data_IF_022432116156
#
_entry.id   IF_022432116156
#
_cell.length_a   1.000
_cell.length_b   1.000
_cell.length_c   1.000
_cell.angle_alpha   90.00
_cell.angle_beta   90.00
_cell.angle_gamma   90.00
#
_symmetry.space_group_name_H-M   'P 1'
#
loop_
_entity.id
_entity.type
_entity.pdbx_description
1 polymer ?
#
# COMPACT_ATOMS: atom_id res chain seq x y z
N UNK A 1 33.64 -27.47 2.41
CA UNK A 1 32.43 -27.61 0.98
C UNK A 1 31.63 -26.04 1.66
N UNK A 2 32.39 -25.44 0.90
CA UNK A 2 31.07 -23.77 0.88
C UNK A 2 29.93 -24.26 0.18
N UNK A 3 29.11 -24.13 0.44
CA UNK A 3 27.42 -24.00 0.00
C UNK A 3 27.48 -22.84 -0.79
N UNK A 4 27.04 -22.22 -1.68
CA UNK A 4 26.77 -20.84 -2.48
C UNK A 4 25.19 -20.69 -2.47
N UNK A 5 24.47 -20.51 -1.86
CA UNK A 5 23.22 -19.80 -1.98
C UNK A 5 23.04 -18.85 -3.01
N UNK A 6 22.61 -19.39 -4.01
CA UNK A 6 22.15 -18.96 -5.44
C UNK A 6 20.89 -18.07 -5.13
N UNK A 7 20.71 -17.22 -5.26
CA UNK A 7 19.75 -15.91 -4.81
C UNK A 7 18.88 -15.89 -6.30
N UNK A 8 18.11 -16.86 -7.10
CA UNK A 8 17.41 -16.74 -8.04
C UNK A 8 16.28 -15.60 -8.31
N UNK A 9 16.81 -14.71 -9.32
CA UNK A 9 15.91 -13.67 -9.63
C UNK A 9 14.95 -13.65 -10.65
N UNK A 10 13.79 -13.97 -10.13
CA UNK A 10 12.19 -14.46 -10.91
C UNK A 10 11.67 -13.21 -11.84
N UNK A 11 12.11 -13.21 -13.03
CA UNK A 11 11.76 -12.04 -14.00
C UNK A 11 10.10 -12.67 -14.44
N UNK A 12 9.18 -12.05 -13.98
CA UNK A 12 7.96 -12.25 -14.30
C UNK A 12 7.83 -11.72 -15.82
N UNK A 13 7.54 -12.29 -16.29
CA UNK A 13 7.15 -12.23 -18.34
C UNK A 13 5.65 -12.35 -18.04
N UNK A 14 5.39 -11.00 -18.17
CA UNK A 14 3.41 -10.81 -18.15
C UNK A 14 3.57 -11.37 -19.68
N UNK A 15 2.68 -12.22 -19.78
CA UNK A 15 2.19 -12.60 -21.56
C UNK A 15 0.77 -11.83 -21.67
N UNK A 16 0.89 -11.06 -22.69
CA UNK A 16 -0.47 -10.25 -22.95
C UNK A 16 -1.77 -10.77 -23.43
N UNK A 17 -2.58 -10.43 -22.40
CA UNK A 17 -3.80 -11.45 -22.52
C UNK A 17 -5.15 -10.38 -23.26
N UNK A 18 -5.81 -10.69 -24.03
CA UNK A 18 -6.88 -9.98 -24.92
C UNK A 18 -7.62 -9.17 -23.73
N UNK A 19 -7.82 -7.84 -23.95
CA UNK A 19 -9.00 -6.80 -23.20
C UNK A 19 -9.84 -7.77 -23.56
N UNK A 20 -11.09 -8.32 -22.67
CA UNK A 20 -12.30 -8.19 -22.53
C UNK A 20 -13.32 -7.01 -22.67
N UNK A 21 -14.21 -6.35 -23.00
CA UNK A 21 -14.97 -5.22 -23.08
C UNK A 21 -15.66 -5.28 -21.40
N UNK A 22 -15.39 -3.97 -21.42
CA UNK A 22 -15.46 -3.62 -19.68
C UNK A 22 -16.97 -3.86 -19.68
N UNK A 23 -17.98 -4.10 -18.15
CA UNK A 23 -19.24 -3.79 -18.12
C UNK A 23 -18.61 -1.77 -16.94
N UNK A 24 -19.51 -1.45 -17.99
CA UNK A 24 -19.36 0.14 -17.21
C UNK A 24 -19.64 0.88 -15.69
N UNK A 25 -20.25 -0.53 -15.08
CA UNK A 25 -20.55 -0.63 -13.89
C UNK A 25 -19.86 -0.41 -12.88
N UNK A 26 -18.74 -1.92 -13.31
CA UNK A 26 -17.44 -1.93 -12.13
C UNK A 26 -16.83 -1.14 -12.66
N UNK A 27 -16.20 -0.28 -13.20
CA UNK A 27 -15.32 0.61 -13.42
C UNK A 27 -15.06 1.87 -12.14
N UNK A 28 -14.07 1.33 -11.66
CA UNK A 28 -13.53 2.69 -10.66
C UNK A 28 -13.33 4.20 -10.92
N UNK A 29 -14.21 4.94 -10.34
CA UNK A 29 -14.17 6.49 -10.46
C UNK A 29 -13.58 7.33 -9.72
N UNK A 30 -12.66 8.31 -10.07
CA UNK A 30 -11.70 9.26 -9.07
C UNK A 30 -12.83 9.86 -8.69
N UNK A 31 -12.78 9.80 -7.18
CA UNK A 31 -13.77 10.53 -6.11
C UNK A 31 -12.89 11.11 -4.91
N UNK A 32 -12.48 12.62 -5.33
CA UNK A 32 -11.76 13.25 -4.18
C UNK A 32 -12.09 12.69 -3.01
N UNK A 33 -13.03 12.40 -2.36
CA UNK A 33 -13.28 12.10 -0.45
C UNK A 33 -12.24 11.24 -0.29
N UNK A 34 -12.24 10.00 -1.18
CA UNK A 34 -11.35 8.43 -0.99
C UNK A 34 -10.04 9.21 -0.72
N UNK A 35 -9.95 10.66 -1.40
CA UNK A 35 -8.49 10.81 -1.22
C UNK A 35 -8.13 11.73 0.21
N UNK A 36 -9.21 11.86 0.72
CA UNK A 36 -8.54 13.39 1.68
C UNK A 36 -8.32 11.80 2.92
N UNK A 37 -7.27 12.78 3.75
CA UNK A 37 -6.44 11.41 4.94
C UNK A 37 -7.63 11.26 5.40
N UNK A 38 -7.96 9.63 5.87
CA UNK A 38 -8.53 8.97 6.62
C UNK A 38 -8.72 9.59 8.00
N UNK A 39 -7.99 9.96 8.85
CA UNK A 39 -7.55 10.58 10.09
C UNK A 39 -8.16 12.38 10.03
N UNK A 40 -8.19 12.84 8.92
CA UNK A 40 -8.73 14.42 8.88
C UNK A 40 -10.35 14.60 9.19
N UNK A 41 -11.27 13.12 8.83
CA UNK A 41 -12.43 12.91 8.22
C UNK A 41 -12.94 12.05 9.26
N UNK A 42 -14.70 12.15 9.67
CA UNK A 42 -15.35 11.40 9.86
C UNK A 42 -15.58 9.54 9.13
N UNK A 43 -15.17 9.56 7.71
CA UNK A 43 -16.14 9.24 6.83
C UNK A 43 -15.23 8.10 6.20
N UNK A 44 -14.61 7.04 6.86
CA UNK A 44 -14.28 5.69 6.36
C UNK A 44 -14.44 5.26 5.00
N UNK A 45 -14.13 5.75 3.80
CA UNK A 45 -14.19 5.04 2.65
C UNK A 45 -13.64 3.69 2.24
N UNK A 46 -14.70 2.44 1.76
CA UNK A 46 -14.17 1.56 1.18
C UNK A 46 -13.03 0.65 2.03
N UNK A 47 -13.14 0.82 3.31
CA UNK A 47 -12.12 -0.21 4.19
C UNK A 47 -12.17 -1.62 4.07
N UNK A 48 -11.14 -2.33 3.34
CA UNK A 48 -11.09 -3.66 3.29
C UNK A 48 -10.93 -4.67 4.60
N UNK A 49 -11.68 -5.44 4.13
CA UNK A 49 -11.53 -6.34 5.38
C UNK A 49 -12.22 -8.16 4.87
N UNK A 50 -11.29 -9.16 5.63
CA UNK A 50 -11.58 -10.61 4.86
C UNK A 50 -12.10 -11.25 6.10
N UNK A 51 -13.44 -11.60 5.77
CA UNK A 51 -13.88 -12.42 6.97
C UNK A 51 -13.37 -14.13 7.41
N UNK A 52 -12.98 -13.80 8.54
CA UNK A 52 -12.49 -15.45 8.64
C UNK A 52 -12.96 -16.04 10.16
N UNK A 53 -13.67 -17.13 9.77
CA UNK A 53 -14.28 -18.07 10.93
C UNK A 53 -13.18 -18.77 11.44
N UNK A 54 -12.65 -18.21 12.66
CA UNK A 54 -11.19 -18.63 13.66
C UNK A 54 -11.55 -20.17 14.19
N UNK A 55 -12.76 -20.46 14.55
CA UNK A 55 -13.09 -21.81 15.15
C UNK A 55 -14.41 -22.46 14.24
N UNK A 56 -14.29 -23.51 14.33
CA UNK A 56 -15.55 -24.36 13.21
C UNK A 56 -17.40 -23.88 13.76
N UNK A 57 -17.37 -23.49 14.49
CA UNK A 57 -18.80 -23.72 15.53
C UNK A 57 -18.63 -21.87 15.92
N UNK A 58 -17.83 -21.07 14.97
CA UNK A 58 -17.70 -19.53 15.72
C UNK A 58 -18.39 -19.03 14.40
N UNK A 59 -18.60 -17.92 14.91
CA UNK A 59 -19.02 -16.96 14.56
C UNK A 59 -17.31 -16.26 12.88
N UNK A 60 -18.06 -16.07 11.63
CA UNK A 60 -16.72 -15.60 11.05
C UNK A 60 -16.98 -13.70 11.30
N UNK A 61 -16.29 -13.46 11.68
CA UNK A 61 -16.14 -11.72 12.02
C UNK A 61 -15.00 -11.25 11.29
N UNK A 62 -14.77 -9.74 11.10
CA UNK A 62 -13.66 -8.88 10.72
C UNK A 62 -13.37 -7.80 11.78
N UNK A 63 -13.39 -6.76 12.01
CA UNK A 63 -12.23 -5.57 12.58
C UNK A 63 -12.35 -4.79 11.47
N UNK A 64 -12.71 -3.51 12.38
CA UNK A 64 -12.16 -2.15 11.24
C UNK A 64 -11.83 -0.84 11.85
N UNK A 65 -11.09 -0.55 11.60
CA UNK A 65 -10.09 0.91 12.01
C UNK A 65 -10.81 1.27 13.34
N UNK A 66 -12.10 1.80 12.95
CA UNK A 66 -13.14 2.53 13.87
C UNK A 66 -14.34 2.07 14.38
N UNK A 67 -14.41 2.35 15.25
CA UNK A 67 -15.91 1.87 15.82
C UNK A 67 -16.89 2.78 14.95
N UNK A 68 -18.07 1.93 14.00
CA UNK A 68 -19.04 3.03 13.17
C UNK A 68 -19.71 3.00 14.86
N UNK A 69 -20.27 4.26 13.79
CA UNK A 69 -21.70 4.77 14.17
C UNK A 69 -22.61 4.56 12.94
N UNK A 70 -22.36 4.65 12.08
CA UNK A 70 -23.35 4.25 10.95
C UNK A 70 -22.57 3.62 9.71
N UNK A 71 -23.06 2.53 9.03
CA UNK A 71 -22.51 1.91 7.80
C UNK A 71 -23.03 2.46 6.82
N UNK A 72 -22.64 2.80 5.50
CA UNK A 72 -23.20 3.51 5.00
C UNK A 72 -23.08 2.39 3.59
N UNK A 73 -22.21 1.88 3.33
CA UNK A 73 -22.16 0.59 2.15
C UNK A 73 -21.46 -1.01 2.93
N UNK A 74 -21.51 -1.71 2.19
CA UNK A 74 -20.98 -3.09 2.54
C UNK A 74 -20.96 -3.40 0.92
N UNK A 75 -19.58 -3.77 0.14
CA UNK A 75 -20.04 -4.40 -0.83
C UNK A 75 -18.65 -5.49 -0.78
N UNK A 76 -18.49 -6.16 -2.14
CA UNK A 76 -17.79 -7.11 -2.37
C UNK A 76 -17.07 -5.75 -3.09
N UNK A 77 -15.72 -6.53 -3.42
CA UNK A 77 -14.07 -5.58 -3.82
C UNK A 77 -14.20 -5.30 -5.18
N UNK A 78 -15.03 -5.57 -6.14
CA UNK A 78 -15.66 -5.14 -7.14
C UNK A 78 -16.18 -4.28 -7.17
N UNK A 79 -16.86 -3.64 -6.07
CA UNK A 79 -18.03 -2.96 -6.02
C UNK A 79 -19.53 -2.92 -6.83
N UNK A 80 -19.29 -4.43 -6.97
CA UNK A 80 -20.93 -4.89 -8.56
C UNK A 80 -22.11 -5.65 -7.41
N UNK A 81 -21.56 -6.11 -6.13
CA UNK A 81 -22.41 -6.39 -5.38
C UNK A 81 -22.71 -6.17 -4.27
N UNK A 82 -24.00 -5.31 -3.64
CA UNK A 82 -24.43 -4.65 -2.13
C UNK A 82 -24.45 -5.73 -1.42
N UNK A 83 -23.87 -5.96 -0.18
CA UNK A 83 -24.61 -6.74 0.60
C UNK A 83 -25.35 -5.98 1.82
N UNK A 84 -26.27 -6.92 2.40
CA UNK A 84 -27.68 -6.16 3.25
C UNK A 84 -27.34 -6.48 4.20
N UNK A 85 -27.98 -5.83 5.51
CA UNK A 85 -27.74 -6.08 6.61
C UNK A 85 -28.80 -7.17 7.43
N UNK A 86 -28.62 -7.87 7.92
CA UNK A 86 -29.31 -8.63 8.72
C UNK A 86 -29.47 -10.29 7.63
N UNK A 87 -29.11 -9.88 6.53
CA UNK A 87 -29.34 -10.95 5.86
C UNK A 87 -27.91 -11.72 5.33
N UNK A 88 -26.85 -10.37 4.85
CA UNK A 88 -25.11 -10.53 4.90
C UNK A 88 -24.63 -10.39 5.53
N UNK A 89 -24.54 -9.32 6.66
CA UNK A 89 -23.71 -8.81 7.73
C UNK A 89 -24.65 -8.73 8.80
N UNK A 90 -24.20 -8.97 10.10
CA UNK A 90 -24.43 -7.93 10.92
C UNK A 90 -23.88 -7.22 11.89
N UNK A 91 -23.99 -5.97 12.51
CA UNK A 91 -22.78 -5.56 13.33
C UNK A 91 -23.43 -4.65 14.59
N UNK A 92 -22.59 -4.62 15.87
CA UNK A 92 -23.43 -3.56 16.51
C UNK A 92 -22.71 -2.30 17.50
N UNK A 93 -23.44 -1.92 17.78
CA UNK A 93 -23.01 -0.37 17.65
C UNK A 93 -22.07 -0.30 18.62
N UNK A 94 -20.96 0.50 19.20
CA UNK A 94 -19.82 0.66 20.13
C UNK A 94 -18.67 -0.68 20.31
N UNK A 95 -18.88 -0.86 18.56
CA UNK A 95 -17.94 -2.51 18.89
C UNK A 95 -17.50 -2.22 16.97
N UNK A 96 -16.21 -2.40 17.07
CA UNK A 96 -15.31 -2.39 15.50
C UNK A 96 -15.68 -3.66 14.81
N UNK A 97 -16.54 -4.57 15.26
CA UNK A 97 -16.31 -6.45 14.56
C UNK A 97 -17.87 -6.07 13.91
N UNK A 98 -17.55 -7.01 13.02
CA UNK A 98 -18.78 -7.07 11.62
C UNK A 98 -18.77 -8.37 11.96
N UNK A 99 -20.20 -8.91 11.99
CA UNK A 99 -20.44 -10.95 12.02
C UNK A 99 -21.33 -10.99 10.74
N UNK A 100 -21.13 -12.49 10.04
CA UNK A 100 -21.82 -12.86 9.19
C UNK A 100 -22.96 -13.76 9.65
N UNK A 101 -23.48 -14.09 9.84
CA UNK A 101 -25.11 -14.57 9.71
C UNK A 101 -24.64 -15.77 9.18
N UNK A 102 -25.58 -17.00 9.25
CA UNK A 102 -25.61 -18.40 8.82
C UNK A 102 -26.76 -18.20 6.66
N UNK A 103 -26.11 -18.45 6.16
CA UNK A 103 -26.13 -18.37 5.06
C UNK A 103 -25.57 -16.69 4.06
N UNK A 104 -25.26 -16.04 4.72
CA UNK A 104 -24.35 -14.82 4.15
C UNK A 104 -23.89 -15.39 2.82
N UNK A 105 -24.25 -14.06 1.99
CA UNK A 105 -23.17 -14.43 0.43
C UNK A 105 -22.15 -13.48 0.78
N UNK A 106 -20.85 -13.24 1.41
CA UNK A 106 -20.15 -12.41 1.61
C UNK A 106 -19.06 -13.78 1.96
N UNK A 107 -18.03 -13.52 1.24
CA UNK A 107 -16.50 -14.26 1.32
C UNK A 107 -16.40 -14.87 2.99
N UNK A 108 -16.42 -15.92 3.25
CA UNK A 108 -16.03 -16.17 4.53
C UNK A 108 -14.78 -17.44 4.57
N UNK A 109 -13.83 -17.09 4.73
CA UNK A 109 -12.55 -18.09 4.63
C UNK A 109 -12.24 -18.48 6.55
N UNK A 110 -11.64 -20.03 6.61
CA UNK A 110 -10.94 -20.44 7.55
C UNK A 110 -9.05 -20.13 7.91
N UNK A 111 -9.04 -20.32 8.96
CA UNK A 111 -7.30 -20.19 8.83
C UNK A 111 -6.77 -21.05 7.94
N UNK A 112 -6.95 -22.43 7.52
CA UNK A 112 -6.46 -23.32 6.82
C UNK A 112 -6.64 -22.93 5.37
N UNK A 113 -7.51 -21.76 5.10
CA UNK A 113 -7.97 -21.65 3.50
C UNK A 113 -6.92 -20.79 3.31
N UNK A 114 -5.84 -19.86 4.32
CA UNK A 114 -5.09 -19.23 4.35
C UNK A 114 -3.82 -19.62 4.27
N UNK A 115 -3.54 -21.03 4.25
CA UNK A 115 -2.09 -21.70 4.07
C UNK A 115 -2.03 -22.69 3.17
N UNK A 116 -0.85 -22.76 2.85
CA UNK A 116 -0.42 -23.70 1.86
C UNK A 116 0.17 -24.85 2.37
N UNK A 117 0.47 -25.74 1.57
CA UNK A 117 1.21 -26.96 2.44
C UNK A 117 2.79 -26.20 1.21
N UNK A 118 3.63 -26.54 2.09
CA UNK A 118 5.29 -26.15 1.60
C UNK A 118 5.48 -26.61 0.27
N UNK A 119 6.17 -25.62 -0.84
CA UNK A 119 6.51 -26.23 -2.25
C UNK A 119 5.10 -26.37 -2.98
N UNK A 120 4.05 -26.31 -2.79
CA UNK A 120 2.47 -26.06 -3.41
C UNK A 120 2.41 -25.21 -4.16
N UNK A 121 3.07 -24.21 -4.19
CA UNK A 121 2.92 -22.64 -4.79
C UNK A 121 4.38 -21.92 -5.65
N UNK A 122 3.99 -20.95 -5.70
CA UNK A 122 5.61 -20.52 -6.67
C UNK A 122 6.31 -19.84 -5.44
N UNK A 123 6.32 -19.74 -4.46
CA UNK A 123 7.44 -18.76 -3.61
C UNK A 123 7.40 -19.79 -2.18
N UNK A 124 8.49 -19.88 -1.92
CA UNK A 124 8.49 -20.55 -0.44
C UNK A 124 8.08 -19.33 0.70
N UNK A 125 7.09 -19.17 0.87
CA UNK A 125 6.82 -18.06 1.87
C UNK A 125 6.24 -18.93 3.65
N UNK A 126 7.63 -19.49 4.10
CA UNK A 126 7.26 -20.19 5.22
C UNK A 126 6.71 -19.25 6.04
N UNK A 127 5.86 -19.97 7.02
CA UNK A 127 5.28 -19.57 8.29
C UNK A 127 6.70 -19.09 9.65
N UNK A 128 6.33 -17.90 10.23
CA UNK A 128 7.21 -17.99 11.57
C UNK A 128 6.80 -19.04 12.36
N UNK A 129 5.15 -19.30 12.88
CA UNK A 129 5.19 -20.99 13.37
C UNK A 129 5.60 -22.20 13.23
N UNK A 130 5.98 -22.23 11.85
CA UNK A 130 7.00 -23.60 11.35
C UNK A 130 5.11 -23.84 10.65
N UNK A 131 4.35 -23.13 10.85
CA UNK A 131 3.21 -24.48 10.14
C UNK A 131 2.71 -24.15 8.59
N UNK A 132 2.95 -24.33 7.70
CA UNK A 132 3.02 -24.55 6.55
C UNK A 132 3.83 -22.88 5.65
N UNK A 133 3.21 -22.92 4.49
CA UNK A 133 3.45 -21.89 3.59
C UNK A 133 2.11 -20.81 4.04
N UNK A 134 2.36 -19.35 4.24
CA UNK A 134 1.14 -18.59 3.64
C UNK A 134 0.88 -18.42 2.63
N UNK A 135 -0.64 -17.96 2.29
CA UNK A 135 -1.05 -18.20 0.78
C UNK A 135 -0.77 -16.94 0.15
N UNK A 136 -0.17 -17.36 -1.17
CA UNK A 136 0.26 -16.17 -1.77
C UNK A 136 -1.14 -15.68 -2.87
N UNK A 137 -1.53 -14.67 -3.38
CA UNK A 137 -2.34 -14.52 -4.12
C UNK A 137 -1.34 -13.66 -5.18
N UNK A 138 -1.12 -14.14 -6.31
CA UNK A 138 -0.29 -12.97 -6.99
C UNK A 138 -1.19 -12.16 -7.99
N UNK A 139 -2.56 -11.69 -8.57
CA UNK A 139 -3.29 -11.64 -9.18
C UNK A 139 -4.15 -10.75 -8.54
N UNK A 140 -5.68 -11.67 -8.23
CA UNK A 140 -7.06 -11.00 -8.07
C UNK A 140 -7.83 -12.07 -6.84
N UNK A 141 -6.70 -12.97 -6.22
CA UNK A 141 -7.39 -14.12 -5.40
C UNK A 141 -7.92 -13.51 -3.58
N UNK A 142 -6.72 -12.47 -3.41
CA UNK A 142 -7.21 -11.76 -2.42
C UNK A 142 -8.24 -10.99 -2.41
N UNK A 143 -8.15 -9.85 -3.62
CA UNK A 143 -9.28 -9.11 -3.53
C UNK A 143 -10.51 -9.21 -3.67
N UNK A 144 -10.77 -11.16 -4.74
CA UNK A 144 -12.01 -11.69 -4.45
C UNK A 144 -12.35 -12.16 -3.21
N UNK A 145 -11.74 -12.23 -2.40
CA UNK A 145 -11.80 -12.79 -1.22
C UNK A 145 -12.47 -11.78 0.09
N UNK A 146 -11.92 -10.54 -0.81
CA UNK A 146 -12.02 -8.75 0.15
C UNK A 146 -13.90 -8.10 0.32
N UNK A 147 -14.11 -8.06 1.06
CA UNK A 147 -15.33 -6.88 1.42
C UNK A 147 -14.81 -5.56 1.82
N UNK A 148 -15.34 -4.66 1.28
CA UNK A 148 -15.30 -3.07 1.42
C UNK A 148 -16.28 -2.41 2.25
N UNK A 149 -15.94 -1.69 3.33
CA UNK A 149 -16.74 -0.83 4.14
C UNK A 149 -16.77 0.41 3.88
N UNK A 150 -17.96 1.21 3.58
CA UNK A 150 -17.62 2.41 3.91
C UNK A 150 -19.04 2.98 5.16
N UNK A 151 -18.22 3.61 6.33
CA UNK A 151 -19.00 3.83 7.28
C UNK A 151 -18.79 5.32 8.22
N UNK A 152 -19.46 5.73 8.85
CA UNK A 152 -19.15 7.48 9.49
C UNK A 152 -18.71 6.77 11.03
N UNK A 153 -17.85 7.44 11.66
CA UNK A 153 -17.12 7.07 13.09
C UNK A 153 -17.16 8.27 13.75
N UNK A 154 -16.85 8.51 14.75
CA UNK A 154 -16.14 9.47 15.82
C UNK A 154 -14.66 9.46 16.60
N UNK A 155 -14.06 8.37 16.07
CA UNK A 155 -13.06 7.92 16.72
C UNK A 155 -11.99 8.83 15.82
N UNK A 156 -10.60 9.22 16.80
CA UNK A 156 -9.14 10.00 16.17
C UNK A 156 -8.25 9.13 16.13
N UNK A 157 -7.44 9.50 15.28
CA UNK A 157 -6.22 8.63 15.01
C UNK A 157 -4.99 8.60 16.11
N UNK A 158 -4.75 7.30 16.69
CA UNK A 158 -4.05 7.98 17.87
C UNK A 158 -2.47 7.97 18.18
N UNK A 159 -1.96 7.47 16.84
CA UNK A 159 -0.35 7.90 16.46
C UNK A 159 -0.45 9.10 15.58
N UNK A 160 0.93 9.65 15.50
CA UNK A 160 1.50 10.68 14.35
C UNK A 160 1.05 10.31 13.10
N UNK A 161 0.46 11.67 12.34
CA UNK A 161 -0.04 11.17 11.22
C UNK A 161 1.01 12.51 9.92
N UNK A 162 1.26 12.78 9.08
CA UNK A 162 2.01 13.02 8.22
C UNK A 162 0.87 14.55 7.49
N UNK A 163 2.00 15.34 8.48
CA UNK A 163 1.34 16.92 7.77
C UNK A 163 2.37 17.53 6.62
N UNK A 164 1.50 18.66 6.07
CA UNK A 164 2.09 19.16 5.13
C UNK A 164 3.67 20.21 5.06
N UNK A 165 4.36 19.21 4.12
CA UNK A 165 5.42 19.52 4.25
C UNK A 165 6.43 20.85 3.86
N UNK A 166 5.85 21.75 4.04
CA UNK A 166 6.05 23.42 4.01
C UNK A 166 7.99 23.92 3.95
N UNK A 167 7.97 23.38 4.98
CA UNK A 167 9.42 23.60 5.24
C UNK A 167 10.74 22.59 4.46
N UNK A 168 10.15 21.33 4.16
CA UNK A 168 10.62 20.28 3.63
C UNK A 168 10.84 20.51 1.99
N UNK A 169 9.67 20.64 1.18
CA UNK A 169 9.13 20.77 0.27
C UNK A 169 8.70 21.90 -0.29
N UNK A 170 9.63 23.19 0.00
CA UNK A 170 8.70 24.73 -0.62
C UNK A 170 8.86 24.72 -2.16
N UNK A 171 9.66 24.06 -2.88
CA UNK A 171 9.67 24.48 -4.13
C UNK A 171 8.22 23.75 -5.25
N UNK A 172 8.09 22.18 -4.17
CA UNK A 172 7.20 21.15 -5.08
C UNK A 172 6.12 22.25 -4.40
N UNK A 173 5.96 22.32 -3.52
CA UNK A 173 4.39 23.60 -2.99
C UNK A 173 4.29 24.72 -3.79
N UNK A 174 5.67 25.07 -4.66
CA UNK A 174 5.30 26.47 -4.81
C UNK A 174 5.12 26.06 -6.66
N UNK A 175 5.24 25.35 -7.34
CA UNK A 175 4.84 25.27 -8.38
C UNK A 175 3.84 24.23 -8.62
N UNK A 176 3.14 23.88 -7.37
CA UNK A 176 1.53 23.14 -7.22
C UNK A 176 0.60 24.86 -7.14
N UNK A 177 0.99 25.33 -6.13
CA UNK A 177 0.15 26.31 -6.12
C UNK A 177 0.10 27.69 -7.22
N UNK A 178 0.94 28.06 -7.46
CA UNK A 178 1.60 28.52 -9.06
C UNK A 178 0.72 27.66 -10.47
N UNK A 179 0.25 26.56 -10.33
CA UNK A 179 -0.19 25.94 -11.32
C UNK A 179 0.64 25.23 -12.19
N UNK A 180 1.88 25.44 -12.05
CA UNK A 180 3.27 25.04 -12.59
C UNK A 180 3.13 23.58 -13.28
N UNK A 181 3.50 23.47 -14.17
CA UNK A 181 3.49 21.84 -14.78
C UNK A 181 4.64 21.05 -13.85
N UNK A 182 4.80 19.99 -13.09
CA UNK A 182 5.25 19.13 -11.76
C UNK A 182 6.05 17.79 -12.60
N UNK A 183 7.66 17.59 -12.75
CA UNK A 183 7.68 16.65 -13.21
C UNK A 183 8.25 15.39 -11.54
N UNK A 184 7.42 14.44 -11.62
CA UNK A 184 7.69 13.45 -10.47
C UNK A 184 8.05 12.04 -11.16
N UNK A 185 9.08 11.97 -10.46
CA UNK A 185 10.26 10.42 -10.82
C UNK A 185 9.97 9.72 -9.71
N UNK A 186 9.67 8.06 -9.29
CA UNK A 186 8.67 7.27 -8.55
C UNK A 186 10.44 6.71 -8.75
N UNK A 187 11.04 5.76 -8.03
CA UNK A 187 11.88 4.70 -7.99
C UNK A 187 12.06 4.33 -6.80
N UNK A 188 11.78 2.70 -7.00
CA UNK A 188 11.03 1.73 -6.01
C UNK A 188 11.03 0.07 -6.20
N UNK A 189 9.98 -0.79 -5.44
CA UNK A 189 10.24 -1.73 -5.45
C UNK A 189 8.84 -2.49 -6.12
N UNK A 190 8.31 -3.75 -5.63
CA UNK A 190 6.77 -4.10 -6.61
C UNK A 190 5.76 -3.03 -5.90
N UNK A 191 6.17 -2.32 -4.94
CA UNK A 191 4.59 -1.61 -4.32
C UNK A 191 4.51 -0.17 -5.10
N UNK A 192 5.43 -0.03 -5.94
CA UNK A 192 5.67 1.09 -6.38
C UNK A 192 5.14 0.70 -8.14
N UNK A 193 5.55 -0.55 -8.60
CA UNK A 193 4.84 -0.69 -9.70
C UNK A 193 3.58 -1.05 -9.35
N UNK A 194 2.78 -0.97 -8.18
CA UNK A 194 1.70 -0.98 -8.48
C UNK A 194 0.55 -2.08 -7.99
N UNK A 195 1.53 -3.22 -7.53
CA UNK A 195 1.24 -4.46 -7.46
C UNK A 195 0.13 -4.58 -6.54
N UNK A 196 -0.88 -5.54 -7.01
CA UNK A 196 -2.17 -5.40 -6.67
C UNK A 196 -3.13 -4.74 -6.14
N UNK A 197 -2.97 -3.62 -6.90
CA UNK A 197 -3.58 -2.27 -7.10
C UNK A 197 -4.92 -3.56 -8.06
N UNK A 198 -6.11 -3.29 -8.23
CA UNK A 198 -7.02 -3.80 -9.18
C UNK A 198 -6.97 -3.25 -10.53
N UNK A 199 -6.79 -2.51 -10.71
CA UNK A 199 -6.35 -1.62 -11.87
C UNK A 199 -4.99 -1.93 -12.62
N UNK A 200 -3.77 -2.46 -11.94
CA UNK A 200 -2.42 -3.15 -11.99
C UNK A 200 -2.98 -4.87 -12.46
N UNK A 201 -3.40 -5.20 -11.87
CA UNK A 201 -4.34 -6.89 -11.86
C UNK A 201 -5.07 -6.75 -13.03
N UNK A 202 -5.41 -6.16 -13.01
CA UNK A 202 -6.50 -6.11 -14.42
C UNK A 202 -7.76 -6.66 -14.42
N UNK A 203 -8.17 -6.44 -13.47
CA UNK A 203 -9.39 -6.84 -12.11
C UNK A 203 -10.52 -5.88 -11.68
N UNK A 204 -11.56 -5.69 -12.02
CA UNK A 204 -12.97 -4.56 -11.65
C UNK A 204 -12.18 -4.80 -9.73
N UNK A 205 -12.84 -3.08 -9.37
CA UNK A 205 -13.27 -2.09 -9.95
C UNK A 205 -12.40 -1.41 -11.08
N UNK A 206 -10.91 -1.73 -10.99
CA UNK A 206 -9.62 -1.43 -12.27
C UNK A 206 -9.22 -0.34 -11.15
N UNK A 207 -9.40 0.13 -9.87
CA UNK A 207 -8.44 1.36 -8.81
C UNK A 207 -6.93 1.40 -9.78
N UNK A 208 -6.44 2.68 -9.82
CA UNK A 208 -4.83 2.78 -10.22
C UNK A 208 -4.38 2.26 -8.69
N UNK A 209 -3.32 2.16 -8.99
CA UNK A 209 -1.92 2.12 -7.95
C UNK A 209 -2.00 3.78 -7.15
N UNK A 210 -1.29 3.64 -6.40
CA UNK A 210 -1.35 4.90 -5.01
C UNK A 210 -0.38 6.22 -6.00
N UNK A 211 0.64 5.48 -6.84
CA UNK A 211 1.20 6.90 -7.79
C UNK A 211 0.49 7.65 -8.40
N UNK A 212 -0.64 6.51 -9.37
CA UNK A 212 -1.47 7.09 -10.42
C UNK A 212 -2.64 8.05 -9.85
N UNK A 213 -3.08 7.21 -8.27
CA UNK A 213 -3.92 8.44 -7.41
C UNK A 213 -3.53 9.80 -7.12
N UNK A 214 -1.91 9.43 -6.35
CA UNK A 214 -1.55 10.59 -5.76
C UNK A 214 -1.68 11.49 -7.29
N UNK A 215 -1.13 11.78 -8.54
CA UNK A 215 -0.94 12.38 -9.75
C UNK A 215 -2.37 12.94 -10.00
N UNK A 216 -3.62 12.23 -9.80
CA UNK A 216 -5.23 12.43 -10.05
C UNK A 216 -5.25 13.45 -9.00
N UNK A 217 -4.90 13.38 -7.19
CA UNK A 217 -5.70 14.12 -6.34
C UNK A 217 -4.87 15.49 -6.74
N UNK A 218 -3.30 15.49 -7.26
CA UNK A 218 -2.60 16.38 -6.98
C UNK A 218 -3.45 17.47 -8.42
N UNK A 219 -3.78 16.94 -9.60
CA UNK A 219 -4.68 17.65 -10.42
C UNK A 219 -5.61 18.25 -10.17
N UNK A 220 -6.23 17.34 -9.74
CA UNK A 220 -7.60 17.67 -9.13
C UNK A 220 -7.66 19.08 -7.96
N UNK A 221 -6.81 19.21 -7.38
CA UNK A 221 -6.60 20.07 -6.34
C UNK A 221 -6.07 21.06 -6.92
N UNK A 222 -5.26 21.19 -7.43
CA UNK A 222 -3.98 22.59 -7.98
C UNK A 222 -4.25 22.87 -9.24
N UNK A 223 -4.89 22.00 -9.97
CA UNK A 223 -5.19 22.68 -11.47
C UNK A 223 -3.59 22.18 -11.98
N UNK A 224 -2.44 22.06 -11.67
CA UNK A 224 -1.52 21.78 -12.60
C UNK A 224 -1.36 20.47 -13.08
N UNK A 225 -0.23 20.38 -14.33
CA UNK A 225 0.10 19.47 -15.38
C UNK A 225 0.90 18.73 -14.65
N UNK A 226 0.91 17.26 -14.25
CA UNK A 226 1.74 16.01 -13.31
C UNK A 226 2.24 15.20 -13.95
N UNK A 227 3.54 14.86 -14.65
CA UNK A 227 4.24 14.32 -15.08
C UNK A 227 4.84 12.98 -14.25
N UNK A 228 4.27 12.24 -14.18
CA UNK A 228 4.86 11.04 -13.49
C UNK A 228 5.63 10.03 -14.66
N UNK A 229 7.01 9.73 -14.08
CA UNK A 229 8.03 9.04 -14.83
C UNK A 229 7.92 7.51 -13.07
N UNK A 230 7.46 6.57 -13.98
CA UNK A 230 7.90 5.64 -12.85
C UNK A 230 8.92 4.82 -13.18
N UNK A 231 10.02 4.46 -12.24
CA UNK A 231 11.11 3.18 -12.73
C UNK A 231 11.21 2.65 -12.12
N UNK A 232 9.72 2.57 -10.97
CA UNK A 232 9.87 1.17 -9.75
C UNK A 232 9.72 -0.61 -10.67
N UNK A 233 10.60 -1.38 -10.12
CA UNK A 233 11.17 -3.30 -10.28
C UNK A 233 10.78 -3.72 -9.58
N UNK A 234 9.93 -4.96 -9.71
CA UNK A 234 9.54 -5.59 -8.71
C UNK A 234 10.39 -6.61 -8.12
N UNK A 235 10.41 -6.42 -6.86
CA UNK A 235 11.57 -7.72 -6.38
C UNK A 235 13.15 -6.39 -5.99
N UNK A 236 13.60 -5.12 -6.19
CA UNK A 236 14.47 -4.94 -5.98
C UNK A 236 14.46 -4.19 -4.43
N UNK A 237 15.89 -3.96 -4.37
CA UNK A 237 16.39 -3.60 -3.17
C UNK A 237 16.67 -2.20 -3.11
N UNK A 238 17.58 -1.62 -1.77
CA UNK A 238 18.25 -0.03 -2.18
C UNK A 238 19.89 -0.03 -2.79
N UNK A 239 20.22 -1.31 -3.09
CA UNK A 239 21.35 -1.51 -3.79
C UNK A 239 21.28 -1.41 -5.05
N UNK A 240 20.17 -2.01 -5.69
CA UNK A 240 19.73 -1.82 -7.08
C UNK A 240 19.67 -0.65 -7.51
N UNK A 241 18.76 0.05 -6.41
CA UNK A 241 18.06 1.72 -6.24
C UNK A 241 19.43 2.47 -6.97
N UNK A 242 19.99 2.63 -5.97
CA UNK A 242 21.61 3.43 -5.72
C UNK A 242 21.75 3.17 -7.30
N UNK A 243 22.08 1.67 -7.92
CA UNK A 243 22.79 1.63 -8.98
C UNK A 243 21.89 1.85 -10.24
N UNK A 244 20.78 2.14 -10.61
CA UNK A 244 19.67 2.45 -11.50
C UNK A 244 19.50 3.92 -11.70
N UNK A 245 19.42 4.78 -10.42
CA UNK A 245 19.42 6.28 -10.32
C UNK A 245 19.50 6.89 -10.82
N UNK A 246 20.86 6.89 -11.98
CA UNK A 246 21.02 7.85 -13.05
C UNK A 246 20.07 7.92 -13.90
N UNK A 247 19.08 6.94 -14.37
CA UNK A 247 17.80 6.87 -14.84
C UNK A 247 16.81 8.20 -14.34
N UNK A 248 16.82 8.54 -12.87
CA UNK A 248 15.66 9.07 -12.51
C UNK A 248 16.15 10.48 -12.72
N UNK A 249 17.76 10.78 -12.79
CA UNK A 249 18.36 12.43 -13.55
C UNK A 249 18.38 13.16 -14.76
N UNK A 250 17.74 12.02 -15.75
CA UNK A 250 17.34 11.83 -17.17
C UNK A 250 16.34 12.58 -17.22
N UNK A 251 15.41 12.63 -16.22
CA UNK A 251 13.98 13.55 -16.72
C UNK A 251 14.15 14.28 -15.77
N UNK A 252 15.12 15.10 -15.46
CA UNK A 252 14.87 16.18 -14.80
C UNK A 252 13.94 16.39 -13.53
N UNK A 253 13.47 15.56 -12.96
CA UNK A 253 12.28 16.02 -11.53
C UNK A 253 12.31 17.01 -10.83
N UNK A 254 11.69 17.66 -10.63
CA UNK A 254 11.28 18.55 -9.64
C UNK A 254 10.86 17.59 -8.22
N UNK A 255 10.15 16.60 -8.41
CA UNK A 255 10.11 15.78 -6.72
C UNK A 255 10.58 14.44 -7.28
N UNK A 256 11.18 14.16 -6.70
CA UNK A 256 11.64 12.42 -6.59
C UNK A 256 10.98 11.87 -5.29
N UNK A 257 10.25 10.76 -5.63
CA UNK A 257 10.12 9.76 -4.73
C UNK A 257 10.28 8.30 -4.58
N UNK A 258 11.51 7.97 -3.52
CA UNK A 258 12.09 7.11 -3.30
C UNK A 258 11.41 5.90 -2.42
N UNK A 259 11.25 4.61 -3.19
CA UNK A 259 10.45 3.86 -2.32
C UNK A 259 10.89 2.80 -1.97
N UNK A 260 11.80 1.85 -1.19
CA UNK A 260 12.58 1.05 -0.82
C UNK A 260 12.26 0.45 0.60
N UNK A 261 12.65 -0.42 0.91
CA UNK A 261 12.70 -1.31 2.38
C UNK A 261 11.69 -2.68 2.63
N UNK A 262 11.13 -3.08 1.94
CA UNK A 262 10.17 -4.15 1.71
C UNK A 262 10.89 -4.93 1.33
N UNK A 263 12.11 -5.58 0.54
CA UNK A 263 13.01 -6.50 0.15
C UNK A 263 14.34 -6.12 1.36
N UNK A 264 14.87 -5.05 1.16
CA UNK A 264 15.79 -4.66 2.47
C UNK A 264 15.55 -5.47 3.88
N UNK A 265 13.95 -6.24 4.08
CA UNK A 265 14.33 -6.06 5.20
C UNK A 265 14.21 -7.67 5.55
N UNK A 266 14.55 -8.29 4.53
CA UNK A 266 15.32 -9.70 4.33
C UNK A 266 16.03 -9.46 5.33
N UNK A 267 17.24 -8.85 5.64
CA UNK A 267 18.63 -8.76 6.22
C UNK A 267 19.36 -7.77 6.08
N UNK A 268 18.95 -6.88 5.41
CA UNK A 268 19.83 -5.93 4.97
C UNK A 268 20.10 -4.62 6.74
N UNK A 269 20.87 -4.75 7.01
CA UNK A 269 21.29 -3.33 7.82
C UNK A 269 21.02 -2.02 8.19
N UNK A 270 20.01 -1.43 8.92
CA UNK A 270 19.52 0.12 8.57
C UNK A 270 20.61 0.70 8.28
N UNK A 271 21.86 1.06 8.41
CA UNK A 271 22.94 1.75 8.51
C UNK A 271 23.32 1.71 6.81
N UNK A 272 23.22 0.38 6.26
CA UNK A 272 23.72 0.21 4.70
C UNK A 272 22.41 0.36 3.67
N UNK A 273 21.12 0.47 4.16
CA UNK A 273 20.25 0.80 3.98
C UNK A 273 19.75 2.56 3.37
N UNK A 274 20.41 3.32 4.43
CA UNK A 274 20.33 4.62 4.94
C UNK A 274 21.40 5.15 3.91
N UNK A 275 22.54 4.67 3.73
CA UNK A 275 23.71 4.63 2.94
C UNK A 275 23.60 4.67 1.63
N UNK A 276 22.47 3.86 0.81
CA UNK A 276 22.17 3.42 -0.14
C UNK A 276 20.83 4.63 -0.40
N UNK A 277 20.27 4.66 0.75
CA UNK A 277 18.94 6.28 -0.07
C UNK A 277 19.96 7.30 -0.13
N UNK A 278 20.75 7.32 0.79
CA UNK A 278 21.14 9.23 0.79
C UNK A 278 22.22 8.76 -1.01
N UNK A 279 22.58 8.13 -0.92
CA UNK A 279 24.01 7.82 -2.34
C UNK A 279 22.79 7.96 -3.69
N UNK A 280 21.65 7.56 -3.51
CA UNK A 280 20.55 7.88 -4.48
C UNK A 280 19.95 9.39 -4.34
N UNK A 281 19.97 10.01 -3.21
CA UNK A 281 19.68 11.62 -3.33
C UNK A 281 20.91 12.52 -3.69
N UNK A 282 21.91 11.53 -3.42
CA UNK A 282 23.19 12.84 -3.98
C UNK A 282 23.63 12.72 -5.01
N UNK A 283 23.59 11.53 -5.83
CA UNK A 283 23.58 11.33 -6.98
C UNK A 283 22.89 11.81 -7.77
N UNK A 284 21.19 11.80 -7.62
CA UNK A 284 20.02 12.88 -8.35
C UNK A 284 20.80 14.25 -8.34
N UNK A 285 20.60 14.44 -6.93
CA UNK A 285 21.54 16.34 -6.84
C UNK A 285 22.24 17.11 -7.55
N UNK A 286 23.32 15.90 -7.55
CA UNK A 286 24.75 16.58 -8.42
C UNK A 286 24.06 16.73 -10.13
N UNK A 287 22.88 16.11 -10.78
CA UNK A 287 22.46 16.44 -12.23
C UNK A 287 21.39 17.13 -11.74
N UNK A 288 20.98 17.24 -11.17
CA UNK A 288 19.49 17.96 -10.58
C UNK A 288 19.11 18.74 -9.35
N UNK A 289 20.21 19.99 -9.13
CA UNK A 289 20.81 20.09 -7.61
C UNK A 289 18.85 20.90 -6.98
N UNK A 290 17.76 21.02 -7.86
CA UNK A 290 16.54 21.52 -7.38
C UNK A 290 15.83 20.72 -7.17
N UNK A 291 16.43 19.33 -7.29
CA UNK A 291 15.22 17.91 -7.02
C UNK A 291 14.80 17.83 -5.49
N UNK A 292 13.49 17.81 -4.99
CA UNK A 292 13.09 17.87 -3.80
C UNK A 292 12.65 16.07 -3.90
N UNK A 293 12.56 15.56 -2.75
CA UNK A 293 12.57 14.22 -2.35
C UNK A 293 11.40 14.17 -1.28
N UNK A 294 10.38 13.05 -1.51
CA UNK A 294 10.25 11.73 -0.44
C UNK A 294 10.33 10.70 -0.35
N UNK A 295 10.85 10.78 1.00
CA UNK A 295 11.29 9.25 1.15
C UNK A 295 10.02 8.18 2.07
N UNK A 296 9.57 7.05 0.98
CA UNK A 296 8.90 6.45 1.72
C UNK A 296 9.04 5.17 3.07
N UNK A 297 8.99 5.36 3.87
CA UNK A 297 9.40 4.53 5.11
C UNK A 297 8.32 3.33 4.57
N UNK A 298 8.74 2.38 3.87
CA UNK A 298 7.49 1.61 3.17
C UNK A 298 6.33 0.61 4.64
N UNK A 299 5.52 0.61 4.24
CA UNK A 299 4.49 -0.66 5.25
C UNK A 299 4.93 -1.72 5.60
N UNK A 300 4.43 -2.48 6.50
CA UNK A 300 5.39 -3.30 7.05
C UNK A 300 4.54 -4.71 6.73
N UNK A 301 5.20 -5.39 6.25
CA UNK A 301 4.81 -6.66 5.72
C UNK A 301 4.31 -7.86 6.54
N UNK A 302 3.29 -8.86 6.04
CA UNK A 302 3.17 -9.89 6.70
C UNK A 302 4.07 -10.50 7.91
N UNK A 303 3.68 -10.32 9.12
CA UNK A 303 4.72 -10.36 10.38
C UNK A 303 5.01 -12.19 10.54
N UNK A 304 4.11 -12.76 9.99
CA UNK A 304 4.03 -14.37 9.94
C UNK A 304 5.08 -14.69 8.96
N UNK A 305 5.67 -13.80 7.99
CA UNK A 305 6.17 -14.28 6.85
C UNK A 305 7.86 -14.14 7.54
N UNK A 306 8.65 -15.87 7.65
CA UNK A 306 9.95 -15.58 8.20
C UNK A 306 10.93 -15.10 7.41
N UNK A 307 10.68 -14.65 6.32
CA UNK A 307 11.90 -13.69 5.47
C UNK A 307 12.02 -12.02 6.11
N UNK A 308 10.78 -11.48 6.51
CA UNK A 308 11.31 -10.68 6.70
C UNK A 308 11.31 -10.25 8.52
N UNK A 309 12.21 -9.61 8.63
CA UNK A 309 12.98 -9.13 9.92
C UNK A 309 11.90 -7.68 9.92
N UNK A 310 10.58 -7.82 11.46
CA UNK A 310 10.52 -7.43 11.50
C UNK A 310 11.09 -6.07 12.31
N UNK A 311 11.58 -6.17 12.92
CA UNK A 311 12.52 -5.18 13.57
C UNK A 311 13.10 -3.88 12.60
N UNK A 312 13.52 -4.47 11.85
CA UNK A 312 14.35 -3.40 10.37
C UNK A 312 13.41 -2.47 9.99
N UNK A 313 11.85 -2.43 9.96
CA UNK A 313 11.16 -1.41 9.71
C UNK A 313 10.73 -0.45 10.24
N UNK A 314 11.16 -0.52 11.48
CA UNK A 314 11.08 0.68 12.13
C UNK A 314 12.60 1.51 11.96
N UNK A 315 13.66 0.47 11.67
CA UNK A 315 14.98 1.47 12.08
C UNK A 315 15.28 1.55 10.71
N UNK A 316 14.53 1.08 9.52
CA UNK A 316 14.66 1.91 7.78
C UNK A 316 13.97 3.19 8.43
N UNK A 317 12.37 3.39 8.71
CA UNK A 317 11.88 4.61 9.36
C UNK A 317 12.59 5.49 9.93
N UNK A 318 13.03 5.29 10.50
CA UNK A 318 14.13 6.17 11.78
C UNK A 318 15.26 6.74 10.80
N UNK A 319 16.32 5.44 9.89
CA UNK A 319 17.19 5.82 9.17
C UNK A 319 16.68 7.06 8.14
N UNK A 320 15.39 6.75 7.86
CA UNK A 320 15.14 7.98 6.40
C UNK A 320 14.67 9.11 7.37
N UNK A 321 13.83 8.92 8.65
CA UNK A 321 13.88 10.56 8.95
C UNK A 321 15.22 11.20 9.54
N UNK A 322 16.50 10.40 9.85
CA UNK A 322 17.31 11.21 10.02
C UNK A 322 18.06 12.06 8.63
N UNK A 323 17.78 11.33 7.39
CA UNK A 323 17.79 11.94 6.14
C UNK A 323 17.07 13.36 5.93
N UNK A 324 15.44 13.29 6.43
CA UNK A 324 14.74 14.44 6.53
C UNK A 324 15.48 16.33 6.75
N UNK A 325 15.01 17.06 5.70
CA UNK A 325 15.31 18.25 6.11
C UNK A 325 15.27 19.11 5.08
N UNK A 326 15.68 20.12 4.81
CA UNK A 326 15.40 20.91 3.20
C UNK A 326 15.32 20.11 2.20
N UNK A 327 14.19 20.34 1.69
CA UNK A 327 13.92 19.26 0.20
C UNK A 327 14.03 17.90 0.17
N UNK A 328 13.92 17.79 1.19
CA UNK A 328 13.43 15.96 2.19
C UNK A 328 12.55 15.68 2.86
N UNK A 329 11.00 14.76 2.72
CA UNK A 329 10.40 14.66 3.45
C UNK A 329 10.35 13.50 3.81
N UNK A 330 9.64 12.86 4.92
CA UNK A 330 8.96 11.80 5.04
C UNK A 330 7.63 11.48 5.20
N UNK A 331 7.38 9.88 4.00
CA UNK A 331 6.14 9.84 4.07
C UNK A 331 6.13 8.25 5.08
N UNK A 332 5.45 8.41 6.15
CA UNK A 332 6.13 7.05 7.23
C UNK A 332 4.32 6.41 7.06
N UNK A 333 4.66 4.99 6.31
CA UNK A 333 3.96 4.57 6.28
C UNK A 333 4.06 3.11 7.23
N UNK A 334 5.51 3.28 7.80
CA UNK A 334 5.51 2.50 8.40
C UNK A 334 4.94 2.33 9.84
N UNK A 335 4.72 3.71 10.78
CA UNK A 335 4.52 3.59 11.66
C UNK A 335 2.64 3.51 11.22
N UNK A 336 2.03 4.10 10.37
CA UNK A 336 0.53 4.06 9.71
C UNK A 336 0.37 2.44 10.09
N UNK A 337 0.81 1.96 9.37
CA UNK A 337 0.69 0.42 9.02
C UNK A 337 0.94 -0.56 10.39
N UNK A 338 2.26 -0.16 11.08
CA UNK A 338 2.47 -0.72 12.12
C UNK A 338 0.82 -0.65 13.22
N UNK A 339 0.56 0.42 13.37
CA UNK A 339 -1.01 0.83 13.80
C UNK A 339 -2.46 0.12 13.55
N UNK A 340 -2.09 0.35 12.21
CA UNK A 340 -3.79 -1.12 11.62
C UNK A 340 -2.90 -1.94 11.84
N UNK A 341 -1.97 -2.95 11.85
CA UNK A 341 -2.36 -4.22 12.45
C UNK A 341 -2.22 -4.12 13.86
N UNK A 342 -2.77 -3.55 14.89
CA UNK A 342 -2.96 -3.64 16.46
C UNK A 342 -4.66 -3.86 15.88
N UNK A 343 -5.24 -3.57 14.90
CA UNK A 343 -6.71 -4.03 14.53
C UNK A 343 -6.81 -4.46 13.46
N UNK A 344 -6.10 -4.74 12.82
CA UNK A 344 -6.52 -5.50 11.56
C UNK A 344 -5.50 -6.53 11.46
N UNK A 345 -5.87 -7.44 10.64
CA UNK A 345 -5.04 -8.45 10.03
C UNK A 345 -4.10 -8.34 8.63
N UNK A 346 -3.25 -8.51 7.99
CA UNK A 346 -2.50 -8.35 6.74
C UNK A 346 -3.13 -9.04 5.66
N UNK A 347 -4.02 -9.54 6.01
CA UNK A 347 -5.09 -10.32 4.89
C UNK A 347 -6.38 -9.08 4.68
N UNK A 348 -6.84 -8.37 5.54
CA UNK A 348 -7.80 -6.90 5.13
C UNK A 348 -7.04 -5.85 4.67
N UNK A 349 -5.37 -5.95 4.16
CA UNK A 349 -5.07 -4.92 4.13
C UNK A 349 -4.43 -4.94 2.51
N UNK A 350 -3.69 -6.53 2.57
CA UNK A 350 -2.38 -6.97 1.03
C UNK A 350 -3.97 -7.35 0.03
N UNK A 351 -2.95 -7.50 -1.27
CA UNK A 351 -3.82 -7.95 -2.25
C UNK A 351 -3.03 -9.08 -2.51
N UNK A 352 -2.08 -9.91 -1.68
CA UNK A 352 -1.76 -10.72 -2.02
C UNK A 352 -1.15 -11.77 -1.13
N UNK A 353 -1.63 -11.46 0.63
CA UNK A 353 -1.72 -12.18 1.52
C UNK A 353 -0.03 -11.75 2.48
N UNK A 354 0.81 -11.20 1.66
CA UNK A 354 2.18 -10.80 2.35
C UNK A 354 2.45 -9.77 2.27
N UNK A 355 3.31 -8.82 1.39
CA UNK A 355 3.57 -7.50 1.26
C UNK A 355 3.15 -6.36 0.47
N UNK A 356 2.03 -6.50 -0.48
CA UNK A 356 1.90 -6.08 -1.31
C UNK A 356 0.63 -5.10 -0.93
N UNK A 357 0.23 -4.04 -0.79
CA UNK A 357 -1.09 -3.34 -0.34
C UNK A 357 -2.31 -3.90 -1.06
N UNK A 358 -3.36 -4.07 -0.63
CA UNK A 358 -4.90 -3.77 -1.82
C UNK A 358 -5.39 -2.43 -2.06
N UNK A 359 -6.49 -2.36 -3.10
CA UNK A 359 -7.12 -1.11 -3.23
C UNK A 359 -7.12 -0.30 -1.88
N UNK A 360 -7.24 -0.62 -0.60
CA UNK A 360 -7.55 -0.13 0.11
C UNK A 360 -6.08 1.15 0.75
N UNK A 361 -5.32 -0.35 0.72
CA UNK A 361 -3.80 -0.10 1.05
C UNK A 361 -3.54 0.95 0.18
N UNK A 362 -3.56 1.21 -1.43
CA UNK A 362 -2.65 1.70 -1.81
C UNK A 362 -3.67 3.22 -2.05
N UNK A 363 -4.63 3.43 -1.67
CA UNK A 363 -5.39 4.58 -1.41
C UNK A 363 -4.84 5.24 0.21
N UNK A 364 -4.62 4.77 1.29
CA UNK A 364 -3.65 5.16 2.33
C UNK A 364 -2.30 5.49 1.89
N UNK A 365 -1.42 4.93 1.17
CA UNK A 365 -0.42 5.73 0.27
C UNK A 365 -0.36 6.72 -0.66
N UNK A 366 -1.69 7.20 -1.60
CA UNK A 366 -1.66 7.85 -1.94
C UNK A 366 -2.18 9.12 -0.79
N UNK A 367 -3.12 8.85 0.27
CA UNK A 367 -3.24 9.97 1.47
C UNK A 367 -2.42 10.45 2.07
N UNK A 368 -1.50 9.47 2.79
CA UNK A 368 -0.10 9.66 3.39
C UNK A 368 0.89 11.15 2.10
N UNK A 369 1.00 10.21 0.96
CA UNK A 369 1.46 11.33 0.26
C UNK A 369 0.62 12.65 0.00
N UNK A 370 -0.19 12.37 -0.19
CA UNK A 370 -1.35 13.59 -0.22
C UNK A 370 -1.32 14.78 1.05
N UNK A 371 -1.11 14.06 1.95
CA UNK A 371 -1.38 14.87 3.52
C UNK A 371 0.18 15.74 3.64
N UNK A 372 1.51 15.09 2.80
CA UNK A 372 2.77 15.94 2.79
C UNK A 372 2.42 17.06 1.21
N UNK A 373 1.42 17.05 0.50
CA UNK A 373 1.79 18.21 -0.73
C UNK A 373 0.28 18.79 -0.88
N UNK A 374 -0.50 18.44 0.24
CA UNK A 374 -1.95 18.95 -0.26
C UNK A 374 -2.72 19.84 1.00
N UNK A 375 -2.90 21.16 0.76
CA UNK A 375 -3.37 22.37 2.12
C UNK A 375 -4.55 21.63 2.12
#
# INVERSE_FOLDING_TARGET
MRSRLVLGLVVVLCAGGVVRAEDPAAVWKFTPEQLVPFWTVQTMYGESVLFVREKADGDAVASLLFEPTRLLSVTNSAGDVVYEEGRDYTWRAGTRTISLPAGSRITCKTPEDLRCTPGSQPYALTRRDGQGEIRFGGGLEYHGMQTLITYEHKGSWPTQVPTLAREQLPRTLTLLKEKKPLTVALLGDSISTGCNASGWSHGAPFQPPYQDLLVMNLEQKYGSTITLKNFAVGGTDTSWGLANCDKVSEVKPDLVILAFGMNDSAGRPAQDYQANIRGMVEAVRKDVPHAEFILIATMVGNPDWVTLKQELFPQYRDALAELCGSGIALADMTTLWTEFLQRKQDRDLTGNGVNHPNDFGHRVYAQVLSALLVE
#
